data_IF_067070148580
#
_entry.id   IF_067070148580
#
_cell.length_a   1.000
_cell.length_b   1.000
_cell.length_c   1.000
_cell.angle_alpha   90.00
_cell.angle_beta   90.00
_cell.angle_gamma   90.00
#
_symmetry.space_group_name_H-M   'P 1'
#
loop_
_entity.id
_entity.type
_entity.pdbx_description
1 polymer ?
#
# COMPACT_ATOMS: atom_id res chain seq x y z
N UNK A 1 -21.46 -0.57 -22.71
CA UNK A 1 -21.89 0.81 -22.59
C UNK A 1 -20.74 0.87 -20.90
N UNK A 2 -19.65 1.84 -21.12
CA UNK A 2 -19.00 1.84 -19.94
C UNK A 2 -20.05 2.73 -19.33
N UNK A 3 -20.26 2.46 -18.25
CA UNK A 3 -20.57 3.90 -17.18
C UNK A 3 -19.54 4.70 -17.07
N UNK A 4 -20.59 5.80 -16.47
CA UNK A 4 -19.54 7.37 -16.65
C UNK A 4 -19.01 7.18 -15.07
N UNK A 5 -17.27 7.27 -15.13
CA UNK A 5 -16.63 7.69 -14.07
C UNK A 5 -17.56 8.37 -12.81
N UNK A 6 -17.46 7.29 -11.32
CA UNK A 6 -17.78 8.27 -10.35
C UNK A 6 -16.49 8.82 -9.49
N UNK A 7 -16.92 10.26 -9.01
CA UNK A 7 -15.98 10.82 -7.95
C UNK A 7 -16.17 10.72 -6.67
N UNK A 8 -14.59 10.32 -6.40
CA UNK A 8 -15.10 10.77 -4.57
C UNK A 8 -13.67 11.47 -4.41
N UNK A 9 -14.06 12.47 -2.96
CA UNK A 9 -13.21 13.96 -2.65
C UNK A 9 -12.85 13.23 -1.24
N UNK A 10 -11.52 13.34 -1.21
CA UNK A 10 -10.50 13.12 0.17
C UNK A 10 -9.96 14.32 0.52
N UNK A 11 -10.21 15.16 1.56
CA UNK A 11 -9.54 16.56 2.26
C UNK A 11 -9.95 16.21 3.73
N UNK A 12 -8.88 16.84 4.07
CA UNK A 12 -8.63 17.11 5.79
C UNK A 12 -9.33 18.31 6.43
N UNK A 13 -9.49 19.09 5.43
CA UNK A 13 -9.99 20.55 5.10
C UNK A 13 -11.57 20.81 4.63
N UNK A 14 -11.71 20.51 3.57
CA UNK A 14 -12.95 20.45 2.59
C UNK A 14 -14.01 20.38 3.20
N UNK A 15 -15.34 20.91 3.40
CA UNK A 15 -16.15 20.61 4.06
C UNK A 15 -17.25 19.75 2.87
N UNK A 16 -17.98 18.75 2.98
CA UNK A 16 -18.32 17.76 2.21
C UNK A 16 -17.63 16.58 1.86
N UNK A 17 -16.10 16.58 1.96
CA UNK A 17 -15.33 15.72 1.21
C UNK A 17 -14.79 14.21 2.79
N UNK A 18 -14.85 13.54 2.24
CA UNK A 18 -14.34 12.44 3.42
C UNK A 18 -12.71 12.68 3.96
N UNK A 19 -12.97 12.09 5.37
CA UNK A 19 -11.43 12.62 5.96
C UNK A 19 -11.03 11.74 5.79
N UNK A 20 -10.93 10.35 5.36
CA UNK A 20 -9.62 9.46 4.96
C UNK A 20 -10.22 8.79 3.85
N UNK A 21 -9.44 8.00 3.20
CA UNK A 21 -9.25 7.58 1.75
C UNK A 21 -9.85 6.10 2.09
N UNK A 22 -9.72 5.70 3.08
CA UNK A 22 -10.61 4.18 3.20
C UNK A 22 -11.91 4.69 3.60
N UNK A 23 -12.63 6.23 3.63
CA UNK A 23 -13.97 6.37 4.13
C UNK A 23 -14.36 6.68 2.76
N UNK A 24 -13.86 6.98 1.95
CA UNK A 24 -14.28 7.15 0.45
C UNK A 24 -14.39 6.27 -0.28
N UNK A 25 -13.14 5.31 -0.07
CA UNK A 25 -13.35 4.05 -0.73
C UNK A 25 -14.70 2.67 -0.48
N UNK A 26 -15.34 2.55 0.93
CA UNK A 26 -16.09 2.19 1.18
C UNK A 26 -17.70 3.16 0.76
N UNK A 27 -17.11 3.96 0.89
CA UNK A 27 -18.49 4.83 0.00
C UNK A 27 -18.65 4.76 -1.23
N UNK A 28 -17.35 4.77 -1.97
CA UNK A 28 -17.33 4.02 -3.72
C UNK A 28 -18.11 2.17 -3.53
N UNK A 29 -17.67 1.63 -2.46
CA UNK A 29 -18.21 0.43 -2.49
C UNK A 29 -19.66 0.01 -2.44
N UNK A 30 -20.35 1.10 -1.29
CA UNK A 30 -21.43 1.25 -0.89
C UNK A 30 -22.49 1.79 -1.94
N UNK A 31 -22.41 3.11 -2.56
CA UNK A 31 -23.11 3.76 -3.88
C UNK A 31 -22.83 3.05 -5.43
N UNK A 32 -21.87 2.80 -5.88
CA UNK A 32 -21.27 2.10 -7.00
C UNK A 32 -21.24 0.78 -6.82
N UNK A 33 -22.35 -0.11 -7.07
CA UNK A 33 -22.61 -1.67 -6.85
C UNK A 33 -22.07 -2.39 -8.12
N UNK A 34 -22.04 -1.65 -9.60
CA UNK A 34 -21.49 -2.21 -10.43
C UNK A 34 -19.99 -2.41 -10.60
N UNK A 35 -19.27 -3.15 -10.16
CA UNK A 35 -17.78 -3.53 -9.95
C UNK A 35 -17.38 -2.49 -11.49
N UNK A 36 -18.11 -2.89 -12.76
CA UNK A 36 -17.70 -2.60 -13.70
C UNK A 36 -17.21 -0.66 -13.99
N UNK A 37 -18.12 -0.30 -13.18
CA UNK A 37 -17.82 1.54 -13.34
C UNK A 37 -17.24 1.68 -12.73
N UNK A 38 -15.91 2.65 -13.37
CA UNK A 38 -14.83 2.90 -12.92
C UNK A 38 -15.16 4.33 -11.36
N UNK A 39 -14.42 4.16 -10.87
CA UNK A 39 -14.31 5.02 -9.52
C UNK A 39 -12.80 5.96 -8.74
N UNK A 40 -12.97 7.05 -9.37
CA UNK A 40 -11.87 7.93 -8.94
C UNK A 40 -11.81 8.79 -7.54
N UNK A 41 -11.24 8.47 -6.79
CA UNK A 41 -11.15 8.87 -5.28
C UNK A 41 -9.39 10.02 -5.77
N UNK A 42 -9.77 11.42 -5.32
CA UNK A 42 -8.81 12.59 -5.37
C UNK A 42 -8.94 12.85 -4.38
N UNK A 43 -7.69 13.01 -3.82
CA UNK A 43 -7.17 13.07 -2.39
C UNK A 43 -6.29 14.40 -2.56
N UNK A 44 -6.81 15.35 -1.82
CA UNK A 44 -6.01 16.37 -1.41
C UNK A 44 -5.02 16.15 -0.62
N UNK A 45 -3.80 17.63 -0.95
CA UNK A 45 -2.66 17.83 0.12
C UNK A 45 -3.16 17.25 1.37
N UNK A 46 -2.06 16.69 1.68
CA UNK A 46 -2.21 16.35 3.22
C UNK A 46 -1.26 15.01 3.79
N UNK A 47 -1.47 14.49 5.15
CA UNK A 47 -1.15 13.44 6.03
C UNK A 47 -2.28 12.63 6.44
N UNK A 48 -1.98 11.30 5.60
CA UNK A 48 -3.77 10.34 5.92
C UNK A 48 -2.64 9.03 6.73
N UNK A 49 -3.01 9.58 8.06
CA UNK A 49 -2.77 8.27 8.96
C UNK A 49 -3.49 7.25 8.76
N UNK A 50 -3.18 6.61 7.74
CA UNK A 50 -4.35 4.94 8.17
C UNK A 50 -3.44 3.74 7.15
N UNK A 51 -4.37 2.47 7.40
CA UNK A 51 -4.39 1.10 6.75
C UNK A 51 -5.81 1.47 6.21
N UNK A 52 -4.90 1.38 4.36
CA UNK A 52 -5.80 1.36 3.17
C UNK A 52 -5.71 0.49 2.19
N UNK A 53 -7.32 -0.37 2.31
CA UNK A 53 -7.45 -1.41 1.32
C UNK A 53 -7.96 -1.05 0.48
N UNK A 54 -7.64 -1.23 -1.07
CA UNK A 54 -7.95 -1.40 -2.15
C UNK A 54 -8.78 -2.41 -2.48
N UNK A 55 -9.83 -2.82 -2.71
CA UNK A 55 -10.57 -4.50 -2.62
C UNK A 55 -11.53 -4.22 -4.30
N UNK A 56 -11.68 -3.12 -4.53
CA UNK A 56 -12.77 -3.00 -5.73
C UNK A 56 -11.97 -3.32 -7.25
N UNK A 57 -12.04 -3.39 -8.10
CA UNK A 57 -11.69 -3.33 -9.28
C UNK A 57 -11.64 -1.41 -9.92
N UNK A 58 -11.19 -0.99 -11.19
CA UNK A 58 -11.67 -0.17 -11.41
C UNK A 58 -11.26 1.01 -10.30
N UNK A 59 -10.44 1.05 -9.75
CA UNK A 59 -10.12 2.44 -8.77
C UNK A 59 -9.31 2.84 -9.05
N UNK A 60 -9.03 4.40 -9.44
CA UNK A 60 -7.76 5.22 -9.50
C UNK A 60 -7.47 5.84 -8.09
N UNK A 61 -7.05 5.66 -7.50
CA UNK A 61 -6.37 6.95 -5.94
C UNK A 61 -5.55 8.01 -6.72
N UNK A 62 -6.01 8.90 -6.41
CA UNK A 62 -4.77 10.28 -6.96
C UNK A 62 -4.68 11.06 -6.40
N UNK A 63 -3.32 11.80 -6.08
CA UNK A 63 -3.43 12.72 -5.38
C UNK A 63 -2.64 13.87 -6.19
N UNK A 64 -2.59 14.87 -5.87
CA UNK A 64 -2.24 16.07 -6.70
C UNK A 64 -0.73 15.94 -7.05
N UNK A 65 0.29 15.37 -6.43
CA UNK A 65 1.76 14.68 -6.51
C UNK A 65 2.25 14.40 -5.10
N UNK A 66 3.42 13.57 -5.06
CA UNK A 66 3.73 12.67 -4.49
C UNK A 66 4.51 13.40 -3.14
N UNK A 67 4.38 14.85 -3.56
CA UNK A 67 5.34 15.46 -2.38
C UNK A 67 3.71 16.33 -1.09
N UNK A 68 2.88 16.74 -1.88
CA UNK A 68 1.69 17.22 -1.02
C UNK A 68 1.03 16.26 -0.47
N UNK A 69 0.79 14.66 -0.96
CA UNK A 69 -0.05 13.89 -0.62
C UNK A 69 0.27 12.35 0.23
N UNK A 70 0.58 12.80 1.31
CA UNK A 70 1.21 10.64 1.31
C UNK A 70 0.11 10.40 2.72
N UNK A 71 0.46 9.01 2.37
CA UNK A 71 -0.58 8.01 3.36
C UNK A 71 0.54 7.34 4.19
N UNK A 72 0.52 7.27 5.15
CA UNK A 72 1.49 7.11 6.76
C UNK A 72 1.08 5.74 7.13
N UNK A 73 1.53 4.69 7.40
CA UNK A 73 1.46 3.54 8.24
C UNK A 73 2.83 3.69 9.17
N UNK A 74 2.96 2.61 9.94
CA UNK A 74 3.39 2.80 11.05
C UNK A 74 3.48 1.45 11.63
N UNK A 75 3.29 0.10 11.33
CA UNK A 75 3.54 -1.39 11.95
C UNK A 75 4.62 -2.04 11.50
N UNK A 76 5.36 -2.82 12.27
CA UNK A 76 5.85 -3.31 11.67
C UNK A 76 5.90 -5.04 12.39
N UNK A 77 6.49 -6.02 11.84
CA UNK A 77 6.27 -7.46 11.60
C UNK A 77 6.40 -7.75 13.65
N UNK A 78 7.15 -7.11 13.95
CA UNK A 78 7.76 -7.74 15.43
C UNK A 78 6.85 -6.97 16.65
N UNK A 79 5.70 -6.19 16.23
CA UNK A 79 4.64 -5.61 17.19
C UNK A 79 4.22 -6.32 17.58
N UNK A 80 3.47 -6.55 18.17
CA UNK A 80 2.46 -7.27 19.09
C UNK A 80 0.92 -7.61 18.30
N UNK A 81 0.36 -8.26 18.09
CA UNK A 81 -0.68 -9.03 17.66
C UNK A 81 -2.19 -8.32 18.26
N UNK A 82 -2.87 -7.13 18.32
CA UNK A 82 -3.91 -6.87 18.83
C UNK A 82 -4.99 -8.45 19.28
N UNK A 83 -5.46 -8.67 18.29
CA UNK A 83 -5.69 -10.68 18.62
C UNK A 83 -5.21 -11.24 18.83
N UNK A 84 -4.10 -11.92 19.15
CA UNK A 84 -3.06 -12.65 19.63
C UNK A 84 -2.85 -13.49 18.61
N UNK A 85 -3.09 -13.53 17.14
CA UNK A 85 -2.78 -14.01 16.58
C UNK A 85 -1.51 -14.07 15.99
N UNK A 86 -1.01 -14.70 15.18
CA UNK A 86 0.32 -14.79 14.34
C UNK A 86 1.24 -14.93 15.15
N UNK A 87 2.75 -15.22 14.68
CA UNK A 87 3.45 -16.72 15.24
C UNK A 87 4.40 -15.78 16.26
N UNK A 88 4.04 -16.27 17.73
CA UNK A 88 4.31 -15.63 19.14
C UNK A 88 3.60 -14.53 19.41
N UNK A 89 2.26 -13.78 18.80
CA UNK A 89 1.16 -12.93 19.01
C UNK A 89 1.94 -11.89 18.31
N UNK A 90 2.74 -11.90 17.83
CA UNK A 90 3.06 -10.99 17.01
C UNK A 90 2.63 -10.38 15.44
N UNK A 91 2.29 -9.69 14.65
CA UNK A 91 1.55 -8.89 13.69
C UNK A 91 2.10 -9.97 12.58
N UNK A 92 3.43 -10.36 12.03
CA UNK A 92 3.46 -10.55 10.90
C UNK A 92 3.98 -10.26 9.80
N UNK A 93 4.42 -9.98 8.79
CA UNK A 93 4.66 -9.51 7.52
C UNK A 93 3.88 -8.83 7.05
N UNK A 94 2.67 -9.95 6.89
CA UNK A 94 1.97 -9.53 5.60
C UNK A 94 0.47 -8.65 6.44
N UNK A 95 0.38 -8.09 7.48
CA UNK A 95 -0.29 -6.94 7.87
C UNK A 95 0.02 -5.91 8.58
N UNK A 96 1.19 -5.81 7.93
CA UNK A 96 2.19 -4.76 8.50
C UNK A 96 2.10 -2.83 7.28
N UNK A 97 1.33 -3.79 6.28
CA UNK A 97 1.00 -2.77 4.79
C UNK A 97 0.51 -1.74 5.51
N UNK A 98 0.66 -0.37 4.55
CA UNK A 98 0.10 1.16 4.93
C UNK A 98 -1.04 0.64 3.34
N UNK A 99 -0.55 0.68 1.84
CA UNK A 99 -1.62 0.10 1.40
C UNK A 99 -1.69 -1.38 0.67
N UNK A 100 -2.81 -1.84 0.76
CA UNK A 100 -3.04 -3.48 -0.12
C UNK A 100 -4.08 -2.68 -1.32
N UNK A 101 -3.33 -3.29 -2.30
CA UNK A 101 -3.87 -3.25 -3.51
C UNK A 101 -4.47 -4.80 -4.22
N UNK A 102 -5.78 -4.89 -3.68
CA UNK A 102 -6.05 -6.56 -3.36
C UNK A 102 -7.47 -6.33 -4.69
N UNK A 103 -7.07 -5.60 -5.46
CA UNK A 103 -8.11 -5.47 -6.92
C UNK A 103 -7.26 -5.46 -8.25
N UNK A 104 -7.83 -5.90 -9.45
CA UNK A 104 -7.24 -5.84 -11.06
C UNK A 104 -8.21 -4.55 -11.22
N UNK A 105 -7.32 -3.99 -11.97
CA UNK A 105 -7.78 -2.37 -12.85
C UNK A 105 -7.33 -1.20 -11.73
N UNK A 106 -6.18 -1.36 -10.74
CA UNK A 106 -6.37 -0.27 -10.10
C UNK A 106 -4.88 0.66 -10.45
N UNK A 107 -5.01 2.13 -10.64
CA UNK A 107 -4.62 2.76 -10.89
C UNK A 107 -3.94 3.75 -9.39
N UNK A 108 -2.79 4.26 -8.81
CA UNK A 108 -2.87 4.70 -7.69
C UNK A 108 -1.31 6.01 -8.59
N UNK A 109 -1.35 7.08 -8.56
CA UNK A 109 -1.09 8.45 -8.59
C UNK A 109 -0.84 9.57 -8.53
N UNK A 110 0.03 9.80 -8.13
CA UNK A 110 1.07 11.19 -7.48
C UNK A 110 0.58 11.25 -6.01
N UNK A 111 1.36 10.16 -5.51
CA UNK A 111 1.15 9.44 -3.85
C UNK A 111 2.75 9.21 -3.33
N UNK A 112 2.77 9.91 -1.98
CA UNK A 112 3.57 9.30 -1.39
C UNK A 112 2.94 8.13 -0.43
N UNK A 113 3.81 6.75 -0.25
CA UNK A 113 2.65 5.12 0.39
C UNK A 113 3.91 4.94 1.21
N UNK A 114 3.93 5.68 2.44
CA UNK A 114 5.39 5.33 3.54
C UNK A 114 4.78 4.28 4.74
N UNK A 115 5.53 3.25 4.77
CA UNK A 115 5.46 2.59 6.47
C UNK A 115 6.61 3.00 7.42
N UNK A 116 6.14 3.80 8.40
CA UNK A 116 7.39 5.02 9.39
C UNK A 116 7.59 3.97 10.82
N UNK A 117 7.43 2.77 10.36
CA UNK A 117 7.45 2.22 11.72
C UNK A 117 8.75 1.87 12.01
N UNK A 118 9.98 1.62 11.34
CA UNK A 118 11.56 2.42 11.46
C UNK A 118 12.49 0.85 11.11
N UNK A 119 13.73 0.65 11.27
CA UNK A 119 14.46 0.40 11.32
C UNK A 119 14.01 -1.15 11.27
N UNK A 120 13.87 -1.84 10.51
CA UNK A 120 13.64 -3.68 10.65
C UNK A 120 14.81 -4.70 10.99
N UNK A 121 15.55 -4.10 12.14
CA UNK A 121 16.66 -4.39 13.04
C UNK A 121 15.39 -4.35 14.32
N UNK A 122 14.68 -3.68 14.63
CA UNK A 122 14.14 -3.21 15.59
C UNK A 122 12.76 -3.85 15.55
N UNK A 123 12.12 -3.07 14.29
CA UNK A 123 10.41 -3.78 14.05
C UNK A 123 10.44 -5.08 13.28
N UNK A 124 11.09 -5.23 12.64
CA UNK A 124 11.33 -6.60 11.58
C UNK A 124 10.73 -5.54 10.08
N UNK A 125 9.70 -6.70 9.26
CA UNK A 125 9.41 -6.09 8.15
C UNK A 125 8.44 -5.08 8.15
N UNK A 126 8.01 -4.37 7.03
CA UNK A 126 7.26 -3.36 7.79
C UNK A 126 7.04 -2.15 5.77
N UNK A 127 5.98 -3.50 5.43
CA UNK A 127 5.34 -3.41 3.93
C UNK A 127 4.91 -2.11 3.78
N UNK A 128 5.44 -0.68 3.07
CA UNK A 128 4.36 0.73 2.58
C UNK A 128 3.16 0.09 1.58
N UNK A 129 3.66 -1.00 0.15
CA UNK A 129 2.64 -1.12 -0.55
C UNK A 129 2.58 -2.81 -0.94
N UNK A 130 1.62 -3.43 -0.52
CA UNK A 130 1.10 -4.84 -1.16
C UNK A 130 0.24 -4.41 -2.26
N UNK A 131 1.28 -4.85 -3.12
CA UNK A 131 0.74 -4.65 -4.52
C UNK A 131 0.24 -6.33 -4.87
N UNK A 132 -0.96 -6.91 -4.97
CA UNK A 132 -1.69 -8.19 -5.34
C UNK A 132 -2.95 -8.16 -6.48
N UNK A 133 -2.72 -7.03 -7.24
CA UNK A 133 -3.52 -7.02 -8.39
C UNK A 133 -3.03 -7.12 -9.57
N UNK A 134 -3.95 -7.81 -10.72
CA UNK A 134 -3.65 -8.44 -12.47
C UNK A 134 -3.98 -6.16 -12.86
N UNK A 135 -2.98 -5.84 -13.75
CA UNK A 135 -3.51 -4.71 -14.49
C UNK A 135 -2.97 -3.18 -13.51
N UNK A 136 -2.20 -3.41 -12.31
CA UNK A 136 -1.74 -2.64 -11.06
C UNK A 136 -1.12 -1.58 -11.83
N UNK A 137 -1.27 -0.27 -12.15
CA UNK A 137 -0.41 1.08 -12.70
C UNK A 137 0.00 1.83 -11.05
N UNK A 138 1.24 2.26 -10.86
CA UNK A 138 1.76 3.23 -10.07
C UNK A 138 2.10 4.60 -10.88
N UNK A 139 1.74 4.76 -10.55
CA UNK A 139 2.49 6.62 -11.72
C UNK A 139 2.84 7.29 -10.54
N UNK A 140 4.37 8.05 -10.29
CA UNK A 140 4.26 9.10 -10.16
C UNK A 140 4.93 9.22 -8.46
N UNK A 141 4.61 8.24 -8.38
CA UNK A 141 4.51 7.84 -6.59
C UNK A 141 5.74 7.30 -5.91
N UNK A 142 5.96 7.71 -4.47
CA UNK A 142 7.10 7.47 -4.07
C UNK A 142 6.45 6.70 -3.24
N UNK A 143 7.13 5.39 -2.79
CA UNK A 143 7.15 4.06 -1.98
C UNK A 143 8.46 3.83 -1.50
N UNK A 144 8.11 4.36 0.56
CA UNK A 144 8.94 4.37 1.17
C UNK A 144 8.73 3.83 2.30
N UNK A 145 10.14 3.29 2.77
CA UNK A 145 10.39 2.35 3.64
C UNK A 145 11.40 2.00 4.45
N UNK A 146 11.55 1.05 4.85
CA UNK A 146 12.63 0.22 5.34
C UNK A 146 13.02 -1.58 5.13
N UNK A 147 13.01 -1.87 5.89
CA UNK A 147 12.81 -3.39 5.44
C UNK A 147 11.06 -3.83 4.54
N UNK A 148 11.42 -4.31 3.67
CA UNK A 148 10.08 -5.15 2.77
C UNK A 148 9.60 -4.14 2.08
N UNK A 149 9.88 -2.88 1.70
CA UNK A 149 8.98 -1.63 1.88
C UNK A 149 8.04 -2.01 0.77
N UNK A 150 8.02 -2.59 -0.33
CA UNK A 150 7.19 -3.44 -1.33
C UNK A 150 7.13 -4.64 -2.01
N UNK A 151 5.78 -5.00 -1.79
CA UNK A 151 5.45 -6.36 -1.82
C UNK A 151 5.15 -6.86 -3.03
N UNK A 152 5.37 -7.35 -4.06
CA UNK A 152 5.18 -7.48 -5.50
C UNK A 152 4.01 -8.89 -5.92
N UNK A 153 2.91 -9.09 -4.79
CA UNK A 153 1.84 -10.14 -5.00
C UNK A 153 2.43 -10.84 -6.20
N UNK A 154 1.71 -12.40 -6.40
CA UNK A 154 1.01 -12.92 -4.79
C UNK A 154 2.04 -13.59 -3.81
N UNK A 155 1.86 -14.31 -2.80
CA UNK A 155 2.35 -14.83 -1.87
C UNK A 155 2.85 -16.35 -2.46
N UNK A 156 3.87 -16.67 -1.88
CA UNK A 156 4.77 -17.69 -2.79
C UNK A 156 3.72 -18.85 -2.74
N UNK A 157 3.67 -20.30 -3.47
CA UNK A 157 2.71 -20.93 -3.45
C UNK A 157 2.65 -21.98 -1.76
N UNK A 158 3.83 -21.50 -1.47
CA UNK A 158 4.51 -22.60 -0.08
C UNK A 158 5.02 -21.73 0.96
N UNK A 159 4.45 -21.26 2.35
CA UNK A 159 5.16 -20.86 3.42
C UNK A 159 6.37 -21.64 3.62
N UNK A 160 7.64 -20.57 3.83
CA UNK A 160 8.97 -21.04 4.11
C UNK A 160 8.38 -21.27 6.12
N UNK A 161 7.71 -21.24 6.85
CA UNK A 161 7.68 -20.91 8.14
C UNK A 161 6.17 -21.40 8.65
N UNK A 162 5.49 -22.30 9.14
CA UNK A 162 4.12 -22.07 9.74
C UNK A 162 4.04 -20.81 9.78
N UNK A 163 2.64 -20.35 9.77
CA UNK A 163 2.39 -18.78 9.74
C UNK A 163 2.89 -17.88 9.35
N UNK A 164 3.73 -18.05 8.25
CA UNK A 164 4.50 -16.83 7.56
C UNK A 164 3.71 -16.17 7.35
N UNK A 165 2.39 -16.93 6.50
CA UNK A 165 1.83 -15.38 5.54
C UNK A 165 0.45 -15.52 5.99
N UNK A 166 0.02 -15.30 7.31
CA UNK A 166 -1.20 -14.70 7.99
C UNK A 166 -0.86 -13.03 7.99
N UNK A 167 -1.99 -13.08 7.38
CA UNK A 167 -2.36 -11.84 6.62
C UNK A 167 -3.69 -11.71 5.74
N UNK A 168 -4.01 -10.79 5.04
CA UNK A 168 -5.45 -10.46 4.09
C UNK A 168 -5.01 -11.46 2.91
N UNK A 169 -4.23 -12.02 2.73
CA UNK A 169 -3.99 -12.56 1.55
C UNK A 169 -3.83 -14.13 1.52
N UNK A 170 -3.90 -14.39 2.99
CA UNK A 170 -3.38 -16.18 3.29
C UNK A 170 -3.87 -17.35 2.28
N UNK A 171 -5.18 -16.91 2.13
CA UNK A 171 -5.80 -18.59 1.86
C UNK A 171 -6.00 -17.41 0.27
N UNK A 172 -5.77 -16.45 -0.53
CA UNK A 172 -6.02 -15.91 -1.55
C UNK A 172 -5.63 -16.60 -2.46
N UNK A 173 -5.94 -17.09 -3.82
CA UNK A 173 -5.48 -17.93 -4.98
C UNK A 173 -4.20 -16.91 -5.35
N UNK A 174 -3.03 -17.91 -5.82
CA UNK A 174 -1.35 -17.42 -6.25
C UNK A 174 -1.68 -17.12 -7.81
N UNK A 175 -2.58 -15.95 -8.14
CA UNK A 175 -2.15 -15.59 -9.29
C UNK A 175 -1.51 -14.19 -9.75
N UNK A 176 -0.49 -14.62 -10.62
CA UNK A 176 0.75 -14.23 -10.93
C UNK A 176 0.12 -12.70 -11.84
N UNK A 177 0.19 -11.25 -10.98
CA UNK A 177 -0.29 -10.26 -11.50
C UNK A 177 0.30 -9.51 -12.76
N UNK A 178 0.29 -8.65 -13.28
CA UNK A 178 0.95 -7.57 -14.27
C UNK A 178 0.88 -6.11 -13.35
N UNK A 179 1.89 -5.83 -13.16
CA UNK A 179 2.07 -4.75 -12.59
C UNK A 179 2.90 -3.37 -13.45
N UNK A 180 2.73 -2.25 -13.28
CA UNK A 180 3.74 -1.13 -14.40
C UNK A 180 3.75 0.11 -13.43
N UNK A 181 5.05 0.54 -12.94
CA UNK A 181 5.91 1.28 -11.91
C UNK A 181 6.17 2.41 -13.18
N UNK A 182 5.83 3.23 -13.02
CA UNK A 182 6.19 4.75 -14.28
C UNK A 182 6.86 5.81 -13.26
N UNK A 183 7.83 6.23 -13.06
CA UNK A 183 8.57 7.73 -12.83
C UNK A 183 8.37 7.84 -11.42
N UNK A 184 8.34 6.66 -10.91
CA UNK A 184 8.25 6.32 -9.53
C UNK A 184 9.50 6.52 -8.70
N UNK A 185 9.60 6.66 -7.38
CA UNK A 185 11.11 6.32 -6.57
C UNK A 185 10.80 5.69 -5.28
N UNK A 186 11.11 4.58 -5.59
CA UNK A 186 10.95 3.30 -4.30
C UNK A 186 12.77 3.66 -3.34
N UNK A 187 12.31 3.36 -1.99
CA UNK A 187 13.10 3.93 -1.07
C UNK A 187 12.73 2.78 0.07
N UNK A 188 14.14 2.07 0.39
CA UNK A 188 13.91 0.71 1.60
C UNK A 188 15.72 0.94 1.64
N UNK A 189 15.88 -0.26 2.67
CA UNK A 189 17.35 -0.95 2.81
C UNK A 189 17.61 -2.46 2.44
N UNK A 190 16.42 -3.24 3.08
CA UNK A 190 16.85 -4.37 3.11
C UNK A 190 15.58 -5.45 2.45
N UNK A 191 15.75 -6.03 1.19
CA UNK A 191 14.32 -6.87 0.75
C UNK A 191 13.83 -5.99 0.60
N UNK A 192 13.76 -4.67 0.29
CA UNK A 192 12.70 -3.36 -0.48
C UNK A 192 11.95 -3.63 -1.06
N UNK A 193 12.55 -4.67 -2.41
CA UNK A 193 11.82 -5.03 -3.24
C UNK A 193 11.41 -6.03 -2.96
N UNK A 194 10.62 -6.89 -2.90
CA UNK A 194 10.23 -8.94 -3.40
C UNK A 194 8.74 -9.16 -3.93
N UNK A 195 8.78 -10.36 -3.78
CA UNK A 195 7.49 -11.32 -4.77
C UNK A 195 7.80 -11.26 -5.70
N UNK A 196 6.69 -11.92 -6.60
CA UNK A 196 6.73 -12.81 -7.83
C UNK A 196 5.30 -12.43 -8.71
N UNK A 197 5.49 -11.35 -8.73
CA UNK A 197 4.93 -10.92 -9.61
C UNK A 197 5.13 -10.23 -11.10
N UNK A 198 4.71 -9.93 -12.25
CA UNK A 198 5.59 -9.47 -13.45
C UNK A 198 5.19 -8.09 -13.80
N UNK A 199 6.42 -7.41 -13.00
CA UNK A 199 6.24 -5.95 -12.93
C UNK A 199 7.27 -5.42 -13.70
N UNK A 200 6.65 -4.45 -14.47
CA UNK A 200 7.73 -3.38 -15.37
C UNK A 200 8.14 -2.15 -14.77
N UNK A 201 9.19 -1.70 -14.45
CA UNK A 201 9.76 -0.46 -14.00
C UNK A 201 10.35 0.40 -14.99
N UNK A 202 9.38 1.54 -15.31
CA UNK A 202 9.94 2.31 -16.33
C UNK A 202 10.27 3.99 -15.91
N UNK A 203 11.90 4.65 -15.46
CA UNK A 203 12.01 5.94 -14.82
C UNK A 203 12.02 5.61 -13.75
N UNK A 204 12.07 4.44 -12.76
CA UNK A 204 11.88 4.28 -11.22
C UNK A 204 13.46 4.84 -11.38
N UNK A 205 13.65 5.62 -9.97
CA UNK A 205 14.48 5.73 -9.33
C UNK A 205 14.32 4.67 -8.00
N UNK A 206 15.69 4.37 -6.98
CA UNK A 206 15.77 3.59 -6.17
C UNK A 206 16.79 4.64 -5.25
N UNK A 207 16.45 4.54 -3.68
CA UNK A 207 17.07 5.57 -2.94
C UNK A 207 17.19 4.56 -1.46
N UNK A 208 18.27 4.26 -0.55
CA UNK A 208 18.60 3.77 0.47
C UNK A 208 17.78 4.90 1.59
N UNK A 209 17.04 4.36 2.87
CA UNK A 209 16.37 4.79 3.49
C UNK A 209 17.50 5.54 4.42
N UNK A 210 17.77 6.56 4.79
CA UNK A 210 18.44 6.81 5.66
C UNK A 210 17.73 7.18 6.86
N UNK A 211 18.48 6.25 7.32
CA UNK A 211 18.24 6.16 8.95
C UNK A 211 18.67 7.41 9.67
N UNK A 212 17.98 7.75 10.37
CA UNK A 212 18.16 9.20 11.13
C UNK A 212 18.70 9.07 12.49
N UNK A 213 19.80 8.95 12.71
CA UNK A 213 20.77 8.60 13.91
C UNK A 213 20.30 10.29 14.90
N UNK A 214 19.29 9.92 15.85
CA UNK A 214 19.13 10.72 16.44
C UNK A 214 19.82 10.18 17.78
N UNK A 215 21.10 10.51 17.53
CA UNK A 215 22.18 10.41 18.83
C UNK A 215 21.24 11.31 19.96
N UNK A 216 20.11 10.50 20.86
CA UNK A 216 19.81 11.65 22.23
C UNK A 216 21.45 11.49 23.06
N UNK A 217 22.25 12.81 22.83
CA UNK A 217 23.49 13.04 23.33
C UNK A 217 22.88 12.96 25.27
N UNK A 218 23.20 11.90 26.00
CA UNK A 218 23.18 12.27 27.17
C UNK A 218 24.33 13.29 27.80
#
# INVERSE_FOLDING_TARGET
MSGKEQLFEVSLEREGAYRSISAALEAAERCVSDTTVPVRVLVAPGEYREQVDIRRPHVTLEGETADSVRIVGGLGAKMPSEDGSGQDGRLGTFRTYTVLVDADDVTLAGLTIENNAGDGREVGQAIALYADGDRLVVDACCIKGHQDTLFLGPLPPREAKPGGFIGPKQFAPRRVGRQYFRRCRIEGDVDFIFGGARATLRGVRFARSTAIWMSTGM
#
